data_IF_796291310203
#
_entry.id   IF_796291310203
#
_cell.length_a   1.000
_cell.length_b   1.000
_cell.length_c   1.000
_cell.angle_alpha   90.00
_cell.angle_beta   90.00
_cell.angle_gamma   90.00
#
_symmetry.space_group_name_H-M   'P 1'
#
loop_
_entity.id
_entity.type
_entity.pdbx_description
1 polymer ?
#
# COMPACT_ATOMS: atom_id res chain seq x y z
N UNK A 1 22.90 16.80 1.88
CA UNK A 1 21.85 17.44 2.71
C UNK A 1 22.43 16.50 3.89
N UNK A 2 23.22 17.10 4.77
CA UNK A 2 23.32 16.15 6.39
C UNK A 2 22.10 16.41 7.85
N UNK A 3 22.14 15.23 7.86
CA UNK A 3 21.12 15.18 8.44
C UNK A 3 21.25 15.02 10.15
N UNK A 4 22.36 15.94 10.47
CA UNK A 4 22.53 16.53 12.16
C UNK A 4 22.02 18.31 12.37
N UNK A 5 21.58 18.54 11.57
CA UNK A 5 20.87 19.86 12.19
C UNK A 5 20.04 20.11 13.31
N UNK A 6 19.04 19.19 13.59
CA UNK A 6 17.90 19.03 14.26
C UNK A 6 18.07 18.67 15.42
N UNK A 7 17.62 19.59 16.68
CA UNK A 7 17.80 18.97 17.74
C UNK A 7 16.85 18.07 18.13
N UNK A 8 16.78 16.71 18.94
CA UNK A 8 15.56 16.27 18.99
C UNK A 8 14.55 16.97 19.83
N UNK A 9 14.36 18.09 20.42
CA UNK A 9 13.45 18.90 21.16
C UNK A 9 12.81 19.93 20.03
N UNK A 10 13.65 20.29 19.09
CA UNK A 10 12.99 20.72 17.88
C UNK A 10 11.94 20.27 17.06
N UNK A 11 12.29 18.68 16.83
CA UNK A 11 11.17 17.39 16.12
C UNK A 11 9.80 17.49 16.75
N UNK A 12 10.32 17.62 17.95
CA UNK A 12 8.39 18.04 18.48
C UNK A 12 7.55 18.96 18.47
N UNK A 13 8.44 20.21 18.47
CA UNK A 13 7.36 21.54 17.94
C UNK A 13 6.67 21.16 16.49
N UNK A 14 7.70 20.81 15.59
CA UNK A 14 7.63 20.60 14.30
C UNK A 14 6.31 19.46 14.05
N UNK A 15 6.39 18.57 15.23
CA UNK A 15 5.13 17.34 14.97
C UNK A 15 3.55 18.05 15.85
N UNK A 16 3.86 18.56 16.68
CA UNK A 16 2.64 19.79 17.45
C UNK A 16 2.38 20.65 16.40
N UNK A 17 3.12 21.27 15.56
CA UNK A 17 2.22 22.00 14.74
C UNK A 17 1.80 21.35 13.63
N UNK A 18 2.55 20.13 13.10
CA UNK A 18 1.62 19.89 11.92
C UNK A 18 0.57 18.49 12.41
N UNK A 19 0.46 18.37 13.46
CA UNK A 19 -0.81 17.96 14.28
C UNK A 19 -2.27 19.29 13.97
N UNK A 20 -1.65 19.93 14.74
CA UNK A 20 -2.63 20.75 14.52
C UNK A 20 -2.93 21.87 13.34
N UNK A 21 -2.38 21.66 12.29
CA UNK A 21 -2.17 22.20 11.13
C UNK A 21 -3.11 21.16 10.29
N UNK A 22 -2.94 20.12 10.31
CA UNK A 22 -3.66 18.55 10.03
C UNK A 22 -5.28 18.93 10.74
N UNK A 23 -5.35 19.15 11.77
CA UNK A 23 -6.80 19.57 12.85
C UNK A 23 -7.19 20.70 11.73
N UNK A 24 -6.97 21.83 11.70
CA UNK A 24 -7.25 22.86 11.18
C UNK A 24 -7.69 23.33 9.43
N UNK A 25 -6.91 22.13 8.65
CA UNK A 25 -7.09 21.92 8.03
C UNK A 25 -8.50 20.76 7.46
N UNK A 26 -8.67 19.63 8.48
CA UNK A 26 -9.64 18.82 8.31
C UNK A 26 -10.84 20.01 8.85
N UNK A 27 -11.16 20.62 9.51
CA UNK A 27 -11.91 20.97 10.70
C UNK A 27 -12.30 22.16 9.40
N UNK A 28 -12.12 22.79 8.68
CA UNK A 28 -12.01 23.66 7.34
C UNK A 28 -12.57 22.82 6.68
N UNK A 29 -12.17 21.71 6.24
CA UNK A 29 -12.41 20.99 4.52
C UNK A 29 -14.14 20.65 5.28
N UNK A 30 -14.34 20.38 6.61
CA UNK A 30 -15.76 20.20 7.34
C UNK A 30 -16.84 21.27 7.30
N UNK A 31 -16.38 22.54 7.20
CA UNK A 31 -17.02 23.98 7.31
C UNK A 31 -17.18 24.00 6.03
N UNK A 32 -16.34 23.69 5.04
CA UNK A 32 -16.90 24.35 3.62
C UNK A 32 -17.74 22.82 3.04
N UNK A 33 -17.69 22.11 3.39
CA UNK A 33 -19.38 20.76 2.90
C UNK A 33 -20.07 20.52 3.88
N UNK A 34 -20.42 21.25 4.65
CA UNK A 34 -21.53 21.09 5.73
C UNK A 34 -22.51 20.53 5.06
N UNK A 35 -22.60 21.14 3.76
CA UNK A 35 -23.96 21.22 3.24
C UNK A 35 -24.26 20.02 2.68
N UNK A 36 -23.11 19.46 1.69
CA UNK A 36 -22.89 18.37 0.62
C UNK A 36 -23.00 17.10 1.87
N UNK A 37 -22.34 16.99 3.14
CA UNK A 37 -22.42 16.56 4.34
C UNK A 37 -23.99 15.96 4.67
N UNK A 38 -24.80 17.06 4.89
CA UNK A 38 -25.95 16.66 5.29
C UNK A 38 -26.80 16.33 4.25
N UNK A 39 -26.39 16.13 3.20
CA UNK A 39 -27.41 15.91 2.31
C UNK A 39 -26.91 14.79 1.84
N UNK A 40 -25.28 13.78 1.94
CA UNK A 40 -25.08 12.97 1.70
C UNK A 40 -25.37 11.53 3.10
N UNK A 41 -25.43 12.02 4.03
CA UNK A 41 -26.01 11.01 5.27
C UNK A 41 -27.28 11.65 6.35
N UNK A 42 -27.70 12.55 5.55
CA UNK A 42 -29.49 13.11 6.20
C UNK A 42 -29.33 13.24 7.41
N UNK A 43 -28.31 14.11 7.35
CA UNK A 43 -27.81 14.74 9.17
C UNK A 43 -27.68 13.59 9.82
N UNK A 44 -27.29 12.86 9.35
CA UNK A 44 -27.18 11.56 10.95
C UNK A 44 -25.40 11.17 10.64
N UNK A 45 -24.36 11.48 11.27
CA UNK A 45 -23.54 11.35 10.67
C UNK A 45 -22.88 10.13 11.31
N UNK A 46 -22.22 9.55 10.46
CA UNK A 46 -22.16 7.59 10.28
C UNK A 46 -20.63 7.81 9.95
N UNK A 47 -19.81 6.77 10.75
CA UNK A 47 -18.20 6.48 10.52
C UNK A 47 -18.56 5.28 9.32
N UNK A 48 -18.70 4.36 9.63
CA UNK A 48 -18.61 3.09 9.19
C UNK A 48 -20.26 2.85 7.93
N UNK A 49 -20.51 1.99 6.75
CA UNK A 49 -21.28 1.74 6.05
C UNK A 49 -21.55 2.62 4.62
N UNK A 50 -22.79 2.75 3.96
CA UNK A 50 -22.92 3.17 2.44
C UNK A 50 -23.05 4.79 2.36
N UNK A 51 -23.17 5.28 3.66
CA UNK A 51 -23.56 6.97 4.22
C UNK A 51 -22.32 6.98 4.93
N UNK A 52 -21.05 6.17 5.32
CA UNK A 52 -20.03 6.68 5.99
C UNK A 52 -18.89 8.06 5.93
N UNK A 53 -18.68 8.41 6.69
CA UNK A 53 -17.80 10.01 6.07
C UNK A 53 -16.24 9.83 6.83
N UNK A 54 -16.67 9.23 7.31
CA UNK A 54 -15.26 9.32 8.09
C UNK A 54 -13.58 9.03 7.75
N UNK A 55 -14.03 8.21 6.59
CA UNK A 55 -12.78 8.33 4.84
C UNK A 55 -12.49 9.09 4.43
N UNK A 56 -12.86 10.15 4.92
CA UNK A 56 -12.54 11.63 4.54
C UNK A 56 -11.52 12.62 5.24
N UNK A 57 -11.64 11.71 6.44
CA UNK A 57 -10.41 12.51 7.33
C UNK A 57 -9.35 12.04 7.60
N UNK A 58 -9.54 10.30 7.51
CA UNK A 58 -8.79 10.08 8.03
C UNK A 58 -9.11 7.89 7.34
N UNK A 59 -7.55 7.67 6.79
CA UNK A 59 -7.65 6.25 6.03
C UNK A 59 -8.18 5.18 6.86
N UNK A 60 -8.71 4.34 6.87
CA UNK A 60 -9.11 2.89 7.09
C UNK A 60 -8.79 1.85 6.23
N UNK A 61 -8.17 0.91 6.95
CA UNK A 61 -7.91 -0.60 6.10
C UNK A 61 -9.44 -1.03 5.61
N UNK A 62 -9.51 -1.71 4.46
CA UNK A 62 -10.84 -2.11 3.91
C UNK A 62 -11.02 -3.18 4.53
N UNK A 63 -11.82 -3.76 4.47
CA UNK A 63 -12.85 -4.54 5.12
C UNK A 63 -12.18 -6.24 4.94
N UNK A 64 -11.75 -7.04 5.78
CA UNK A 64 -11.36 -7.96 5.71
C UNK A 64 -10.06 -8.17 5.37
N UNK A 65 -8.87 -6.63 5.47
CA UNK A 65 -7.29 -7.00 5.68
C UNK A 65 -6.74 -7.46 6.82
N UNK A 66 -6.19 -8.25 7.12
CA UNK A 66 -5.20 -8.34 7.65
C UNK A 66 -4.28 -6.97 8.51
N UNK A 67 -4.27 -6.86 9.66
CA UNK A 67 -3.49 -5.14 10.36
C UNK A 67 -2.19 -5.07 9.97
N UNK A 68 -1.70 -6.34 9.77
CA UNK A 68 -0.34 -6.63 9.18
C UNK A 68 0.16 -6.46 8.01
N UNK A 69 -0.83 -6.58 7.38
CA UNK A 69 -0.65 -6.58 5.59
C UNK A 69 -0.60 -4.49 5.53
N UNK A 70 -1.54 -4.26 6.01
CA UNK A 70 -1.82 -2.55 6.43
C UNK A 70 -0.56 -1.74 6.66
N UNK A 71 -0.07 -2.77 7.85
CA UNK A 71 1.29 -1.96 8.63
C UNK A 71 2.58 -1.77 7.25
N UNK A 72 2.82 -3.39 6.88
CA UNK A 72 3.49 -3.09 5.58
C UNK A 72 3.76 -2.57 4.27
N UNK A 73 2.18 -2.46 3.60
CA UNK A 73 2.20 -1.05 2.85
C UNK A 73 2.27 0.10 3.18
N UNK A 74 1.85 0.58 4.50
CA UNK A 74 2.16 1.85 5.22
C UNK A 74 4.32 2.22 4.92
N UNK A 75 4.47 1.08 5.33
CA UNK A 75 5.99 0.98 5.58
C UNK A 75 6.67 1.26 4.35
N UNK A 76 6.31 0.47 3.13
CA UNK A 76 6.84 0.62 1.97
C UNK A 76 6.37 1.70 1.17
N UNK A 77 4.81 2.33 1.05
CA UNK A 77 4.09 3.63 0.80
C UNK A 77 5.42 4.88 1.30
N UNK A 78 5.90 4.90 2.54
CA UNK A 78 6.17 5.78 3.32
C UNK A 78 8.10 5.68 3.04
N UNK A 79 8.19 4.71 2.38
CA UNK A 79 9.62 4.56 2.34
C UNK A 79 10.03 5.10 0.82
N UNK A 80 8.59 4.81 -0.21
CA UNK A 80 8.73 5.55 -1.59
C UNK A 80 8.51 6.95 -1.58
N UNK A 81 8.17 7.16 -0.96
CA UNK A 81 7.82 8.40 -0.53
C UNK A 81 9.14 9.46 -0.24
N UNK A 82 9.76 8.75 1.12
CA UNK A 82 10.75 9.37 1.10
C UNK A 82 11.77 9.61 0.37
N UNK A 83 11.98 8.19 -0.92
CA UNK A 83 13.04 7.86 -1.48
C UNK A 83 12.91 9.33 -2.73
N UNK A 84 11.52 10.00 -3.46
CA UNK A 84 10.99 10.76 -3.96
C UNK A 84 11.20 12.04 -2.80
N UNK A 85 11.02 12.92 -2.05
CA UNK A 85 11.68 13.72 -1.19
C UNK A 85 13.10 13.45 -1.31
N UNK A 86 13.92 13.29 -1.34
CA UNK A 86 14.84 13.25 -1.08
C UNK A 86 15.66 13.42 -2.70
N UNK A 87 14.72 12.75 -3.62
CA UNK A 87 15.37 12.97 -5.35
C UNK A 87 15.15 14.32 -5.59
N UNK A 88 13.44 15.09 -5.31
CA UNK A 88 13.69 16.41 -5.64
C UNK A 88 14.59 17.49 -4.66
N UNK A 89 14.77 17.21 -3.39
CA UNK A 89 15.48 17.48 -2.91
C UNK A 89 17.00 18.26 -3.44
N UNK A 90 17.79 16.68 -3.93
CA UNK A 90 18.89 17.04 -4.78
C UNK A 90 18.49 17.95 -6.47
N UNK A 91 17.64 17.51 -6.92
CA UNK A 91 17.43 18.37 -8.30
C UNK A 91 17.14 19.85 -8.11
N UNK A 92 16.99 20.06 -6.90
CA UNK A 92 17.09 21.57 -6.57
C UNK A 92 18.78 21.88 -6.52
N UNK A 93 19.25 21.16 -6.24
CA UNK A 93 20.79 21.33 -6.23
C UNK A 93 21.62 21.56 -7.80
N UNK A 94 20.95 21.64 -8.73
CA UNK A 94 21.31 21.80 -10.03
C UNK A 94 21.53 22.69 -9.98
N UNK A 95 20.10 23.88 -9.32
CA UNK A 95 19.98 25.35 -10.44
C UNK A 95 20.97 26.21 -9.72
N UNK A 96 21.61 25.83 -8.41
CA UNK A 96 22.64 26.95 -7.83
C UNK A 96 23.68 26.37 -8.38
N UNK A 97 24.36 25.13 -8.89
CA UNK A 97 25.21 24.25 -9.38
C UNK A 97 25.62 25.38 -11.05
N UNK A 98 24.09 25.78 -11.72
CA UNK A 98 24.60 26.15 -12.92
C UNK A 98 24.99 27.52 -12.39
N UNK A 99 24.22 28.42 -11.75
CA UNK A 99 24.39 29.37 -11.68
C UNK A 99 26.27 29.87 -10.82
N UNK A 100 26.69 28.35 -9.85
CA UNK A 100 28.02 28.62 -9.72
C UNK A 100 28.84 28.28 -11.09
N UNK A 101 28.25 26.65 -12.01
CA UNK A 101 29.28 27.43 -13.34
C UNK A 101 29.46 28.43 -13.83
N UNK A 102 28.34 29.37 -14.18
CA UNK A 102 28.49 30.91 -15.15
C UNK A 102 29.21 31.51 -13.84
N UNK A 103 29.43 31.65 -12.32
CA UNK A 103 30.50 32.42 -11.82
C UNK A 103 31.61 31.51 -11.35
N UNK A 104 32.32 30.63 -11.27
CA UNK A 104 33.38 29.91 -11.12
C UNK A 104 33.82 29.01 -12.34
N UNK A 105 33.35 28.95 -12.89
CA UNK A 105 34.05 28.22 -14.63
C UNK A 105 33.45 26.79 -14.50
N UNK A 106 32.73 26.50 -15.73
CA UNK A 106 32.19 25.15 -15.75
C UNK A 106 32.84 23.66 -15.51
N UNK A 107 33.97 23.99 -15.44
CA UNK A 107 34.92 22.80 -15.58
C UNK A 107 35.32 22.39 -14.07
N UNK A 108 35.24 23.67 -13.04
CA UNK A 108 35.53 23.60 -11.50
C UNK A 108 33.77 22.99 -10.93
N UNK A 109 33.00 23.25 -11.19
CA UNK A 109 31.40 22.86 -10.59
C UNK A 109 31.02 21.37 -11.05
N UNK A 110 30.91 21.17 -12.31
CA UNK A 110 30.55 19.71 -12.34
C UNK A 110 31.76 18.47 -12.79
N UNK A 111 33.18 18.88 -12.14
CA UNK A 111 34.00 17.64 -12.00
C UNK A 111 34.28 17.54 -10.49
N UNK A 112 33.80 18.43 -9.90
CA UNK A 112 34.18 18.62 -8.28
C UNK A 112 34.03 17.21 -7.85
N UNK A 113 34.70 16.39 -7.32
CA UNK A 113 34.53 15.50 -6.61
C UNK A 113 34.09 14.11 -7.76
N UNK A 114 34.84 14.10 -8.30
CA UNK A 114 35.05 12.54 -9.83
C UNK A 114 33.34 12.46 -10.00
N UNK A 115 33.11 13.71 -10.24
CA UNK A 115 31.73 13.83 -11.34
C UNK A 115 30.43 13.56 -10.73
N UNK A 116 30.05 14.03 -9.17
CA UNK A 116 29.18 13.62 -8.42
C UNK A 116 27.89 13.93 -8.55
N UNK A 117 27.97 14.49 -9.28
CA UNK A 117 26.57 15.78 -9.87
C UNK A 117 25.72 14.48 -10.01
N UNK A 118 25.70 13.63 -10.52
CA UNK A 118 24.72 13.12 -11.21
C UNK A 118 24.76 11.52 -10.23
N UNK A 119 25.07 11.34 -9.60
CA UNK A 119 24.77 10.07 -8.64
C UNK A 119 23.71 10.71 -7.94
N UNK A 120 23.20 11.59 -7.35
CA UNK A 120 21.83 12.58 -6.80
C UNK A 120 21.11 12.24 -7.64
N UNK A 121 21.54 12.26 -9.00
CA UNK A 121 20.04 12.21 -10.11
C UNK A 121 19.71 11.08 -10.22
N UNK A 122 20.75 9.92 -11.03
CA UNK A 122 20.03 8.65 -11.42
C UNK A 122 20.37 7.77 -10.17
N UNK A 123 21.11 7.77 -8.91
CA UNK A 123 20.64 7.41 -7.85
C UNK A 123 19.09 7.34 -7.60
N UNK A 124 18.48 8.09 -6.85
CA UNK A 124 17.41 8.41 -6.25
C UNK A 124 16.31 7.49 -7.68
N UNK A 125 16.44 7.96 -9.07
CA UNK A 125 15.56 6.95 -10.17
C UNK A 125 15.61 5.44 -10.03
N UNK A 126 16.87 5.30 -10.42
CA UNK A 126 17.70 3.73 -10.35
C UNK A 126 16.67 3.13 -9.24
N UNK A 127 17.25 4.02 -7.74
CA UNK A 127 16.42 3.07 -6.46
C UNK A 127 14.84 3.17 -5.98
N UNK A 128 14.65 3.92 -7.61
CA UNK A 128 12.69 3.94 -7.14
C UNK A 128 11.97 2.94 -8.15
N UNK A 129 13.15 3.14 -9.28
CA UNK A 129 12.66 1.44 -10.13
C UNK A 129 13.01 0.08 -9.48
N UNK A 130 14.06 0.60 -8.83
CA UNK A 130 13.97 -1.19 -8.20
C UNK A 130 13.18 -1.24 -7.08
N UNK A 131 13.00 -0.38 -6.22
CA UNK A 131 11.55 -0.67 -5.23
C UNK A 131 10.68 -0.90 -5.44
N UNK A 132 9.84 0.11 -6.94
CA UNK A 132 8.60 0.04 -7.84
C UNK A 132 8.58 -1.70 -8.01
N UNK A 133 9.65 -2.30 -9.02
CA UNK A 133 9.69 -3.65 -9.07
C UNK A 133 9.99 -5.00 -7.66
N UNK A 134 10.01 -4.44 -6.65
CA UNK A 134 10.55 -5.29 -5.22
C UNK A 134 8.98 -5.45 -5.31
N UNK A 135 8.20 -4.04 -4.77
CA UNK A 135 6.96 -4.32 -4.38
C UNK A 135 6.13 -4.89 -5.62
N UNK A 136 6.05 -4.98 -6.87
CA UNK A 136 5.43 -5.65 -7.83
C UNK A 136 5.23 -6.90 -7.62
N UNK A 137 6.79 -7.48 -7.66
CA UNK A 137 7.07 -8.58 -7.16
C UNK A 137 6.31 -9.01 -6.06
N UNK A 138 6.56 -8.38 -5.10
CA UNK A 138 6.25 -8.99 -3.67
C UNK A 138 4.38 -8.92 -3.60
N UNK A 139 3.70 -7.95 -4.28
CA UNK A 139 2.23 -7.90 -4.93
C UNK A 139 2.13 -9.59 -5.49
N UNK A 140 2.66 -9.49 -6.56
CA UNK A 140 2.69 -10.26 -7.85
C UNK A 140 2.40 -11.97 -7.03
N UNK A 141 3.65 -11.68 -6.05
CA UNK A 141 4.09 -13.28 -5.33
C UNK A 141 2.56 -13.52 -4.40
N UNK A 142 2.49 -12.53 -3.27
CA UNK A 142 1.32 -12.68 -2.99
C UNK A 142 0.15 -12.79 -3.59
N UNK A 143 -0.72 -12.35 -4.83
CA UNK A 143 -1.47 -12.83 -5.23
C UNK A 143 -1.55 -13.98 -5.92
N UNK A 144 -0.34 -14.37 -6.21
CA UNK A 144 -0.14 -15.68 -7.17
C UNK A 144 -0.36 -16.83 -6.21
N UNK A 145 0.08 -16.55 -4.91
CA UNK A 145 0.17 -17.75 -3.89
C UNK A 145 -1.63 -17.44 -3.12
N UNK A 146 -2.04 -16.24 -3.64
CA UNK A 146 -3.45 -16.39 -3.15
C UNK A 146 -4.64 -17.48 -4.08
N UNK A 147 -3.63 -16.97 -5.42
CA UNK A 147 -4.69 -17.34 -6.92
C UNK A 147 -4.60 -19.54 -6.59
N UNK A 148 -3.38 -20.04 -6.68
CA UNK A 148 -3.10 -20.81 -6.09
C UNK A 148 -3.66 -22.09 -5.08
N UNK A 149 -3.79 -21.30 -3.98
CA UNK A 149 -4.52 -21.99 -2.78
C UNK A 149 -5.89 -21.80 -3.20
N UNK A 150 -6.80 -21.29 -4.01
CA UNK A 150 -8.33 -21.42 -4.29
C UNK A 150 -8.38 -22.41 -4.97
N UNK A 151 -7.19 -22.55 -5.96
CA UNK A 151 -7.51 -23.74 -7.14
C UNK A 151 -7.25 -25.11 -6.37
N UNK A 152 -6.44 -25.24 -5.47
CA UNK A 152 -6.16 -26.46 -3.94
C UNK A 152 -7.65 -26.80 -3.88
N UNK A 153 -7.99 -25.75 -3.10
CA UNK A 153 -9.33 -26.02 -2.48
C UNK A 153 -10.59 -26.44 -3.59
N UNK A 154 -10.52 -25.65 -4.61
CA UNK A 154 -12.02 -26.21 -5.47
C UNK A 154 -11.61 -27.64 -6.22
N UNK A 155 -9.94 -27.87 -6.42
CA UNK A 155 -9.65 -29.52 -6.54
C UNK A 155 -9.93 -30.90 -5.35
N UNK A 156 -10.02 -30.08 -4.16
CA UNK A 156 -10.34 -30.61 -3.00
C UNK A 156 -11.27 -31.08 -2.93
N UNK A 157 -12.49 -29.86 -3.03
CA UNK A 157 -13.88 -30.04 -2.78
C UNK A 157 -14.60 -31.41 -4.25
N UNK A 158 -14.00 -31.36 -5.60
CA UNK A 158 -14.37 -32.28 -6.67
C UNK A 158 -14.28 -33.09 -5.87
N UNK A 159 -12.84 -33.82 -5.73
CA UNK A 159 -12.21 -35.15 -5.05
C UNK A 159 -13.42 -35.56 -4.14
N UNK A 160 -13.86 -34.36 -3.20
CA UNK A 160 -14.86 -34.87 -2.04
C UNK A 160 -15.93 -35.45 -2.38
N UNK A 161 -16.42 -34.49 -3.77
CA UNK A 161 -18.18 -34.86 -3.85
C UNK A 161 -17.69 -36.57 -4.90
N UNK A 162 -16.59 -36.40 -5.63
CA UNK A 162 -16.46 -37.72 -6.50
C UNK A 162 -15.95 -39.01 -5.70
N UNK A 163 -15.92 -38.68 -4.78
CA UNK A 163 -15.74 -39.70 -3.36
C UNK A 163 -17.28 -40.10 -2.58
N UNK A 164 -17.65 -39.03 -2.64
CA UNK A 164 -19.07 -39.19 -1.78
C UNK A 164 -20.32 -39.72 -2.97
N UNK A 165 -20.25 -39.39 -4.39
CA UNK A 165 -20.73 -40.42 -5.12
C UNK A 165 -20.81 -41.61 -5.08
N UNK A 166 -19.51 -42.26 -5.51
CA UNK A 166 -19.16 -43.66 -5.16
C UNK A 166 -19.26 -44.08 -3.91
N UNK A 167 -18.94 -43.65 -3.15
CA UNK A 167 -19.50 -43.97 -1.57
C UNK A 167 -21.34 -44.28 -1.66
N UNK A 168 -21.86 -43.30 -1.96
CA UNK A 168 -23.76 -43.76 -1.90
C UNK A 168 -23.59 -44.91 -3.32
N UNK A 169 -23.27 -44.91 -4.06
CA UNK A 169 -23.42 -45.71 -5.30
C UNK A 169 -22.73 -47.20 -4.82
N UNK A 170 -21.97 -47.23 -4.53
CA UNK A 170 -21.39 -48.60 -3.72
C UNK A 170 -22.76 -49.15 -2.62
N UNK A 171 -23.15 -48.08 -1.92
CA UNK A 171 -23.77 -48.35 -0.69
C UNK A 171 -25.20 -48.91 -1.46
N UNK A 172 -25.43 -47.86 -2.45
CA UNK A 172 -26.96 -48.68 -3.05
C UNK A 172 -26.87 -49.99 -3.78
N UNK A 173 -25.81 -50.36 -4.26
CA UNK A 173 -25.39 -51.89 -5.17
C UNK A 173 -25.22 -52.47 -3.88
N UNK A 174 -25.05 -52.49 -2.68
CA UNK A 174 -24.52 -53.48 -1.53
C UNK A 174 -26.65 -53.47 -1.29
N UNK A 175 -27.17 -53.06 -0.55
CA UNK A 175 -28.42 -52.99 -0.86
C UNK A 175 -29.14 -54.21 -1.57
N UNK A 176 -29.17 -53.64 -3.09
CA UNK A 176 -29.82 -54.47 -4.24
C UNK A 176 -29.49 -55.62 -3.93
N UNK A 177 -27.84 -56.05 -3.76
CA UNK A 177 -27.52 -57.49 -3.73
C UNK A 177 -28.25 -58.00 -2.08
N UNK A 178 -28.54 -57.68 -1.32
CA UNK A 178 -29.37 -58.34 -0.06
C UNK A 178 -30.75 -58.45 -0.51
N UNK A 179 -31.09 -57.40 -1.11
CA UNK A 179 -32.87 -57.78 -1.55
C UNK A 179 -32.95 -59.30 -2.59
N UNK A 180 -31.87 -59.33 -3.50
CA UNK A 180 -31.92 -60.27 -4.17
C UNK A 180 -31.80 -61.75 -3.50
N UNK A 181 -30.70 -61.65 -2.49
CA UNK A 181 -30.11 -62.77 -1.89
C UNK A 181 -31.23 -63.46 -1.01
N UNK A 182 -32.68 -62.57 -0.33
CA UNK A 182 -33.24 -62.66 0.71
C UNK A 182 -34.79 -63.80 -0.21
N UNK A 183 -34.82 -63.45 -1.15
CA UNK A 183 -36.17 -63.38 -2.29
C UNK A 183 -35.99 -65.09 -2.60
N UNK A 184 -34.65 -65.83 -2.57
CA UNK A 184 -34.23 -67.62 -3.07
C UNK A 184 -34.05 -68.37 -1.77
#
# INVERSE_FOLDING_TARGET
MTLRKLKPLQCIFYVIGQILGAFLGGALVYLVYLKQFDEFDGGIRQMLGPNGTADIFFTMPAEGTPQWNALIDQIVGTAILMVFIMAVTHARDLGPRLFGAFVYGWNEVFRIHDYFFWVPIVGPIVGAIVGVWLHLGFIWMVKHYGHLRNIENTDSDKKIDSKGIRIKENDSLEFEQKFTTVNE
#
